data_IF_758531041008
#
_entry.id   IF_758531041008
#
_cell.length_a   1.000
_cell.length_b   1.000
_cell.length_c   1.000
_cell.angle_alpha   90.00
_cell.angle_beta   90.00
_cell.angle_gamma   90.00
#
_symmetry.space_group_name_H-M   'P 1'
#
loop_
_entity.id
_entity.type
_entity.pdbx_description
1 polymer ?
#
# COMPACT_ATOMS: atom_id res chain seq x y z
N UNK A 1 11.30 29.53 -6.16
CA UNK A 1 10.39 28.99 -4.65
C UNK A 1 11.17 29.08 -3.45
N UNK A 2 10.29 28.90 -2.46
CA UNK A 2 10.54 28.95 -0.93
C UNK A 2 10.49 27.50 -0.49
N UNK A 3 11.26 26.93 0.63
CA UNK A 3 11.62 25.68 1.21
C UNK A 3 10.52 25.92 2.43
N UNK A 4 10.40 27.14 3.07
CA UNK A 4 9.82 27.66 3.81
C UNK A 4 9.11 29.39 3.45
N UNK A 5 7.64 29.15 3.54
CA UNK A 5 7.09 30.41 2.97
C UNK A 5 7.18 31.73 4.24
N UNK A 6 7.30 31.75 5.57
CA UNK A 6 7.62 32.74 6.58
C UNK A 6 8.77 32.50 6.64
N UNK A 7 10.14 32.06 6.22
CA UNK A 7 11.30 32.66 6.54
C UNK A 7 12.26 33.08 5.35
N UNK A 8 11.27 32.54 3.84
CA UNK A 8 11.70 32.67 2.43
C UNK A 8 13.04 31.96 2.26
N UNK A 9 13.75 31.05 2.56
CA UNK A 9 14.75 30.41 2.15
C UNK A 9 14.55 30.02 1.06
N UNK A 10 15.26 29.87 -0.06
CA UNK A 10 15.47 28.98 -1.59
C UNK A 10 15.78 27.42 -1.02
N UNK A 11 14.88 26.49 -1.55
CA UNK A 11 15.33 25.28 -1.33
C UNK A 11 16.68 25.18 -1.94
N UNK A 12 17.38 23.91 -1.57
CA UNK A 12 18.76 23.66 -2.22
C UNK A 12 18.88 21.88 -1.97
N UNK A 13 19.88 21.34 -2.44
CA UNK A 13 19.87 19.83 -2.26
C UNK A 13 19.90 19.09 -1.13
N UNK A 14 20.05 19.67 0.14
CA UNK A 14 19.61 19.12 1.46
C UNK A 14 18.19 19.33 1.89
N UNK A 15 17.30 20.03 1.07
CA UNK A 15 16.01 20.00 1.33
C UNK A 15 14.91 18.82 1.32
N UNK A 16 14.48 18.23 2.01
CA UNK A 16 13.96 17.49 2.76
C UNK A 16 12.67 17.37 2.07
N UNK A 17 11.81 16.62 1.49
CA UNK A 17 10.65 16.39 0.75
C UNK A 17 10.00 14.92 1.05
N UNK A 18 8.55 15.06 1.48
CA UNK A 18 7.86 13.42 1.39
C UNK A 18 7.67 12.96 -0.21
N UNK A 19 8.18 12.13 -0.14
CA UNK A 19 8.03 11.18 -1.05
C UNK A 19 6.67 10.98 -2.18
N UNK A 20 5.77 10.50 -0.72
CA UNK A 20 4.59 10.09 -0.71
C UNK A 20 4.38 8.75 -2.08
N UNK A 21 3.66 8.66 -3.19
CA UNK A 21 3.70 7.67 -3.52
C UNK A 21 4.98 7.02 -4.00
N UNK A 22 6.02 7.68 -4.42
CA UNK A 22 7.70 7.20 -4.64
C UNK A 22 7.75 6.05 -3.65
N UNK A 23 7.11 6.58 -2.25
CA UNK A 23 7.60 5.39 -1.43
C UNK A 23 7.47 3.84 -2.07
N UNK A 24 6.32 3.78 -2.44
CA UNK A 24 5.55 2.20 -3.14
C UNK A 24 7.11 1.59 -4.03
N UNK A 25 7.81 2.18 -4.82
CA UNK A 25 9.01 1.87 -5.58
C UNK A 25 10.10 1.03 -4.53
N UNK A 26 10.44 1.91 -3.68
CA UNK A 26 11.51 1.60 -2.14
C UNK A 26 10.63 0.09 -1.58
N UNK A 27 9.65 -0.05 -1.50
CA UNK A 27 8.03 -0.76 -1.08
C UNK A 27 8.72 -2.16 -2.05
N UNK A 28 8.35 -2.38 -3.08
CA UNK A 28 8.39 -3.49 -4.37
C UNK A 28 9.57 -3.48 -4.41
N UNK A 29 10.75 -2.75 -4.37
CA UNK A 29 12.63 -2.73 -4.28
C UNK A 29 12.79 -3.57 -3.50
N UNK A 30 12.33 -3.48 -1.99
CA UNK A 30 12.44 -4.41 -0.61
C UNK A 30 12.24 -5.52 -1.30
N UNK A 31 11.14 -5.69 -1.30
CA UNK A 31 10.07 -6.97 -1.57
C UNK A 31 10.89 -8.07 -2.82
N UNK A 32 10.99 -7.50 -3.54
CA UNK A 32 12.18 -7.84 -4.95
C UNK A 32 13.24 -8.70 -4.44
N UNK A 33 13.71 -7.95 -3.14
CA UNK A 33 15.19 -8.46 -2.48
C UNK A 33 15.38 -9.66 -1.58
N UNK A 34 13.81 -9.25 -1.08
CA UNK A 34 13.46 -11.10 -0.31
C UNK A 34 13.21 -12.08 -1.14
N UNK A 35 12.62 -11.61 -3.11
CA UNK A 35 11.89 -12.74 -3.67
C UNK A 35 13.24 -13.10 -3.77
N UNK A 36 14.01 -12.19 -4.35
CA UNK A 36 15.73 -13.22 -5.06
C UNK A 36 16.48 -13.79 -4.34
N UNK A 37 15.97 -13.59 -2.64
CA UNK A 37 16.56 -14.36 -1.97
C UNK A 37 16.21 -15.37 -1.57
N UNK A 38 14.80 -15.78 -2.07
CA UNK A 38 14.03 -16.85 -1.83
C UNK A 38 13.00 -17.15 -0.78
N UNK A 39 12.92 -15.76 -0.08
CA UNK A 39 12.38 -15.94 1.68
C UNK A 39 11.06 -15.83 1.35
N UNK A 40 10.61 -15.40 -0.23
CA UNK A 40 9.05 -14.89 -0.56
C UNK A 40 9.11 -15.29 -2.26
N UNK A 41 7.84 -15.49 -2.66
CA UNK A 41 7.41 -15.42 -3.81
C UNK A 41 6.41 -14.41 -4.24
N UNK A 42 6.46 -13.88 -5.20
CA UNK A 42 5.56 -13.17 -5.72
C UNK A 42 4.24 -13.44 -5.83
N UNK A 43 4.03 -14.96 -6.55
CA UNK A 43 2.77 -15.71 -6.55
C UNK A 43 2.22 -16.28 -5.19
N UNK A 44 3.12 -16.50 -3.83
CA UNK A 44 2.71 -16.35 -2.71
C UNK A 44 1.43 -15.93 -2.01
N UNK A 45 0.19 -16.76 -1.60
CA UNK A 45 -0.70 -15.97 -1.21
C UNK A 45 -0.81 -15.24 -0.09
N UNK A 46 -1.45 -14.17 -0.01
CA UNK A 46 -1.13 -12.98 0.73
C UNK A 46 -2.16 -13.70 2.48
N UNK A 47 -2.73 -14.77 2.62
CA UNK A 47 -3.00 -15.79 3.64
C UNK A 47 -1.82 -16.24 4.17
N UNK A 48 -0.79 -16.62 3.40
CA UNK A 48 0.56 -17.42 4.08
C UNK A 48 1.27 -16.10 4.65
N UNK A 49 1.57 -15.28 3.98
CA UNK A 49 1.96 -14.07 4.71
C UNK A 49 1.87 -13.17 5.41
N UNK A 50 0.68 -12.95 5.47
CA UNK A 50 0.19 -12.17 6.41
C UNK A 50 -0.65 -13.53 7.74
N UNK A 51 -0.90 -14.16 8.47
CA UNK A 51 -1.38 -14.65 9.15
C UNK A 51 -2.43 -13.68 9.96
N UNK A 52 -3.71 -14.09 9.36
CA UNK A 52 -5.19 -12.89 9.92
C UNK A 52 -5.43 -11.91 9.00
N UNK A 53 -5.09 -12.31 7.51
CA UNK A 53 -5.73 -11.75 6.97
C UNK A 53 -6.95 -12.42 6.11
N UNK A 54 -8.28 -11.82 6.20
CA UNK A 54 -9.25 -12.36 5.85
C UNK A 54 -10.24 -11.58 5.58
N UNK A 55 -10.72 -11.74 4.32
CA UNK A 55 -11.54 -10.61 3.63
C UNK A 55 -13.09 -11.74 3.35
N UNK A 56 -14.30 -11.04 3.17
CA UNK A 56 -15.28 -11.70 2.94
C UNK A 56 -15.97 -12.21 1.61
N UNK A 57 -14.84 -12.19 0.83
CA UNK A 57 -14.57 -12.54 -0.58
C UNK A 57 -13.51 -13.52 -0.55
N UNK A 58 -13.97 -15.09 -1.11
CA UNK A 58 -12.74 -15.71 -0.87
C UNK A 58 -12.02 -16.03 -1.85
N UNK A 59 -11.96 -15.28 -3.27
CA UNK A 59 -11.23 -15.09 -4.19
C UNK A 59 -9.51 -13.92 -3.62
N UNK A 60 -10.34 -12.90 -2.51
CA UNK A 60 -9.24 -12.01 -2.28
C UNK A 60 -8.56 -12.54 -0.88
N UNK A 61 -9.36 -13.37 -0.32
CA UNK A 61 -8.69 -14.08 1.27
C UNK A 61 -7.76 -15.21 0.94
N UNK A 62 -8.16 -16.02 -0.19
CA UNK A 62 -7.29 -17.18 -0.21
C UNK A 62 -6.28 -17.59 -1.29
N UNK A 63 -7.14 -16.43 -2.75
CA UNK A 63 -7.17 -16.55 -4.10
C UNK A 63 -5.69 -15.22 -4.62
N UNK A 64 -5.80 -14.40 -3.55
CA UNK A 64 -4.89 -13.14 -3.90
C UNK A 64 -3.31 -13.31 -3.74
N UNK A 65 -2.38 -13.39 -4.33
CA UNK A 65 -1.17 -12.89 -4.60
C UNK A 65 -0.42 -11.57 -4.04
N UNK A 66 1.04 -12.04 -3.23
CA UNK A 66 1.62 -10.58 -3.31
C UNK A 66 1.69 -9.81 -4.12
N UNK A 67 1.49 -10.54 -5.86
CA UNK A 67 1.42 -9.82 -6.96
C UNK A 67 0.48 -8.66 -7.04
N UNK A 68 -0.88 -9.62 -6.75
CA UNK A 68 -1.67 -8.36 -6.71
C UNK A 68 -2.16 -7.44 -6.21
N UNK A 69 -1.40 -7.28 -5.17
CA UNK A 69 -1.40 -6.18 -4.39
C UNK A 69 -0.26 -5.34 -4.67
N UNK A 70 0.74 -5.65 -5.01
CA UNK A 70 2.23 -5.28 -5.67
C UNK A 70 1.64 -4.14 -7.15
N UNK A 71 0.77 -4.82 -7.83
CA UNK A 71 0.45 -4.46 -9.06
C UNK A 71 -1.08 -3.91 -8.88
N UNK A 72 -1.20 -3.37 -8.48
CA UNK A 72 -2.60 -2.77 -7.98
C UNK A 72 -3.95 -3.92 -8.22
N UNK A 73 -4.33 -5.00 -8.40
CA UNK A 73 -5.18 -5.71 -9.52
C UNK A 73 -6.10 -6.35 -8.07
N UNK A 74 -6.21 -6.39 -7.37
CA UNK A 74 -6.99 -7.18 -6.29
C UNK A 74 -8.08 -6.82 -6.57
N UNK A 75 -8.49 -5.98 -7.05
CA UNK A 75 -10.57 -5.35 -7.44
C UNK A 75 -10.80 -4.55 -6.34
N UNK A 76 -10.06 -4.15 -4.89
CA UNK A 76 -10.51 -3.56 -3.47
C UNK A 76 -10.85 -2.06 -4.04
N UNK A 77 -11.68 -1.40 -3.01
CA UNK A 77 -12.20 0.03 -3.41
C UNK A 77 -11.02 0.89 -2.91
N UNK A 78 -10.61 1.75 -4.02
CA UNK A 78 -9.76 2.96 -3.47
C UNK A 78 -10.17 3.75 -2.58
N UNK A 79 -10.19 3.27 -1.09
CA UNK A 79 -10.80 3.81 -0.10
C UNK A 79 -9.92 5.36 0.35
N UNK A 80 -8.70 5.43 -0.48
CA UNK A 80 -7.25 6.45 -0.73
C UNK A 80 -8.15 7.82 0.66
N UNK A 81 -9.24 8.34 0.48
CA UNK A 81 -9.64 8.94 1.47
C UNK A 81 -9.47 8.88 3.12
N UNK A 82 -9.72 7.51 3.23
CA UNK A 82 -9.20 7.33 5.05
C UNK A 82 -7.75 7.06 5.06
N UNK A 83 -6.83 7.39 4.03
CA UNK A 83 -5.44 7.87 4.59
C UNK A 83 -5.16 8.72 4.78
N UNK A 84 -6.04 10.30 4.39
CA UNK A 84 -5.76 11.18 4.46
C UNK A 84 -5.62 11.59 6.28
N UNK A 85 -4.62 12.44 6.09
CA UNK A 85 -4.35 13.60 7.75
C UNK A 85 -4.97 14.59 7.81
N UNK A 86 -5.62 14.86 8.86
CA UNK A 86 -6.15 16.00 9.44
C UNK A 86 -4.58 16.31 10.16
N UNK A 87 -4.08 17.86 9.77
CA UNK A 87 -3.78 18.61 10.28
C UNK A 87 -2.10 17.48 11.16
N UNK A 88 -1.44 16.47 10.17
CA UNK A 88 -0.41 15.97 9.90
C UNK A 88 -0.81 14.49 11.11
N UNK A 89 -1.67 14.17 11.75
CA UNK A 89 -2.12 13.48 12.56
C UNK A 89 -2.20 12.06 11.54
N UNK A 90 -1.80 11.26 11.73
CA UNK A 90 -2.41 9.67 11.40
C UNK A 90 -3.49 9.21 11.53
N UNK A 91 -4.69 8.99 10.59
CA UNK A 91 -6.05 8.54 11.58
C UNK A 91 -6.13 7.21 11.80
N UNK A 92 -5.17 6.50 11.20
CA UNK A 92 -5.36 5.33 10.87
C UNK A 92 -3.72 4.83 11.61
N UNK A 93 -3.32 3.70 12.32
CA UNK A 93 -2.02 3.26 12.95
C UNK A 93 -1.36 2.23 11.93
N UNK A 94 -0.39 1.41 11.79
CA UNK A 94 -0.08 0.21 11.46
C UNK A 94 -0.53 -0.73 11.90
N UNK A 95 -1.56 -1.14 12.91
CA UNK A 95 -2.61 -1.76 13.59
C UNK A 95 -3.78 -1.89 13.02
N UNK A 96 -4.10 -0.86 12.39
CA UNK A 96 -5.74 -0.25 11.48
C UNK A 96 -5.62 -0.97 10.31
N UNK A 97 -4.48 -1.42 9.78
CA UNK A 97 -4.40 -0.87 8.47
C UNK A 97 -4.77 -2.38 8.03
N UNK A 98 -4.36 -3.78 8.72
CA UNK A 98 -4.95 -4.86 7.83
C UNK A 98 -6.66 -5.00 8.03
N UNK A 99 -7.27 -4.79 9.55
CA UNK A 99 -8.45 -4.96 9.73
C UNK A 99 -8.99 -3.69 8.65
N UNK A 100 -8.54 -2.47 7.84
CA UNK A 100 -9.21 -2.12 6.84
C UNK A 100 -9.35 -2.55 6.14
N UNK A 101 -7.99 -3.35 5.23
CA UNK A 101 -8.37 -4.08 4.18
C UNK A 101 -9.18 -5.23 3.97
N UNK A 102 -8.99 -6.04 5.04
CA UNK A 102 -10.30 -6.94 5.60
C UNK A 102 -11.76 -6.58 5.03
N UNK A 103 -11.79 -5.18 5.21
CA UNK A 103 -13.44 -4.86 5.10
C UNK A 103 -13.41 -4.33 3.72
N UNK A 104 -12.73 -3.62 3.21
CA UNK A 104 -12.92 -3.02 1.77
C UNK A 104 -13.89 -3.42 1.12
N UNK A 105 -14.50 -2.82 0.04
CA UNK A 105 -15.60 -3.25 -0.60
C UNK A 105 -14.71 -4.14 -1.70
N UNK A 106 -15.63 -5.33 -2.30
CA UNK A 106 -14.89 -5.59 -3.90
C UNK A 106 -15.57 -4.59 -5.03
N UNK A 107 -14.92 -4.10 -5.98
CA UNK A 107 -15.54 -3.17 -6.84
C UNK A 107 -14.79 -3.70 -8.51
N UNK A 108 -14.28 -4.56 -8.63
CA UNK A 108 -13.44 -5.76 -9.65
C UNK A 108 -13.74 -6.98 -9.42
N UNK A 109 -13.76 -7.90 -10.27
CA UNK A 109 -13.08 -9.26 -9.59
C UNK A 109 -11.84 -9.51 -9.79
N UNK A 110 -10.83 -9.98 -8.87
CA UNK A 110 -9.53 -10.49 -8.47
C UNK A 110 -8.79 -10.45 -10.28
N UNK A 111 -7.65 -9.52 -10.26
CA UNK A 111 -6.98 -9.49 -11.54
C UNK A 111 -7.74 -9.24 -13.07
N UNK A 112 -9.32 -8.36 -12.73
CA UNK A 112 -10.13 -8.17 -14.10
C UNK A 112 -9.28 -6.62 -14.24
N UNK A 113 -9.77 -5.49 -13.51
CA UNK A 113 -8.72 -4.20 -13.47
C UNK A 113 -7.44 -3.79 -12.45
N UNK A 114 -7.23 -2.82 -13.36
CA UNK A 114 -6.00 -2.58 -12.37
C UNK A 114 -6.91 -1.03 -11.39
N UNK A 115 -6.66 -1.04 -10.29
CA UNK A 115 -7.04 0.13 -8.96
C UNK A 115 -6.15 0.39 -8.65
N UNK A 116 -6.02 1.59 -8.70
CA UNK A 116 -4.67 2.29 -7.39
C UNK A 116 -5.42 2.48 -6.51
N UNK A 117 -4.43 1.72 -4.86
CA UNK A 117 -5.28 1.57 -4.01
C UNK A 117 -3.77 1.63 -2.98
N UNK A 118 -3.60 2.67 -2.25
CA UNK A 118 -2.38 2.57 -1.40
C UNK A 118 -2.73 2.18 -0.16
N UNK A 119 -3.51 1.31 0.04
CA UNK A 119 -4.04 0.11 1.47
C UNK A 119 -2.91 -1.00 1.07
N UNK A 120 -2.92 -1.19 -0.51
CA UNK A 120 -2.26 -2.78 -0.95
C UNK A 120 -1.05 -2.18 -0.81
N UNK A 121 -0.11 -1.51 -0.11
CA UNK A 121 1.03 -1.02 -0.21
C UNK A 121 1.67 -1.16 1.59
N UNK A 122 0.00 -0.43 2.17
CA UNK A 122 0.44 0.05 3.64
C UNK A 122 0.52 -2.06 4.91
N UNK A 123 -0.08 -2.56 3.39
CA UNK A 123 -0.04 -4.19 4.47
C UNK A 123 1.37 -5.04 4.37
#
# INVERSE_FOLDING_TARGET
GYRDIAAKPAPNEHTVYHLASLSKSFTAAAIGVLVADGELSFDDPMCDILPGFLHANEAISSQSTLLDFLSPRTGLASKNSLWQQDGHELLLTAEDTLPMVSYLDVVHLLGEQWTYNNFCYSI
#
